data_IF_440843523334
#
_entry.id   IF_440843523334
#
_cell.length_a   1.000
_cell.length_b   1.000
_cell.length_c   1.000
_cell.angle_alpha   90.00
_cell.angle_beta   90.00
_cell.angle_gamma   90.00
#
_symmetry.space_group_name_H-M   'P 1'
#
loop_
_entity.id
_entity.type
_entity.pdbx_description
1 polymer ?
#
# COMPACT_ATOMS: atom_id res chain seq x y z
N UNK A 1 -1.21 18.67 0.44
CA UNK A 1 -1.75 18.03 -0.61
C UNK A 1 -1.33 16.77 -0.14
N UNK A 2 -2.47 15.40 0.13
CA UNK A 2 -2.68 14.52 0.48
C UNK A 2 -2.07 13.21 -0.80
N UNK A 3 -1.58 12.17 -0.68
CA UNK A 3 -0.91 11.31 -1.32
C UNK A 3 -1.79 9.86 -0.88
N UNK A 4 -2.54 9.61 -2.41
CA UNK A 4 -2.99 7.92 -2.65
C UNK A 4 -2.56 7.11 -3.19
N UNK A 5 -2.07 6.16 -2.25
CA UNK A 5 -1.52 5.06 -2.71
C UNK A 5 -2.10 3.68 -3.12
N UNK A 6 -1.93 3.18 -4.20
CA UNK A 6 -3.44 2.16 -5.02
C UNK A 6 -2.09 0.98 -5.21
N UNK A 7 -2.88 -0.49 -5.07
CA UNK A 7 -2.67 -1.38 -5.03
C UNK A 7 -3.29 -2.52 -5.02
N UNK A 8 -2.80 -3.98 -5.36
CA UNK A 8 -3.71 -4.51 -5.48
C UNK A 8 -3.73 -6.13 -4.94
N UNK A 9 -4.33 -6.95 -4.90
CA UNK A 9 -4.21 -8.20 -4.71
C UNK A 9 -4.76 -9.25 -5.42
N UNK A 10 -3.68 -10.24 -6.14
CA UNK A 10 -3.85 -11.62 -7.39
C UNK A 10 -4.40 -12.98 -5.90
N UNK A 11 -4.93 -13.59 -6.77
CA UNK A 11 -5.28 -14.51 -5.66
C UNK A 11 -4.56 -15.55 -6.76
N UNK A 12 -4.16 -17.06 -6.75
CA UNK A 12 -4.02 -18.27 -7.45
C UNK A 12 -4.88 -18.60 -8.86
N UNK A 13 -6.24 -17.71 -8.93
CA UNK A 13 -6.82 -17.55 -9.89
C UNK A 13 -6.89 -16.28 -11.23
N UNK A 14 -5.73 -15.87 -10.79
CA UNK A 14 -5.32 -14.35 -11.22
C UNK A 14 -6.44 -13.21 -10.96
N UNK A 15 -7.82 -13.48 -9.84
CA UNK A 15 -8.54 -12.33 -9.74
C UNK A 15 -7.68 -11.48 -9.04
N UNK A 16 -8.36 -9.90 -9.46
CA UNK A 16 -7.90 -8.79 -8.58
C UNK A 16 -8.82 -8.74 -7.79
N UNK A 17 -8.22 -7.82 -6.95
CA UNK A 17 -9.01 -7.12 -6.08
C UNK A 17 -7.91 -5.79 -5.26
N UNK A 18 -8.96 -4.73 -6.23
CA UNK A 18 -8.17 -3.21 -5.79
C UNK A 18 -8.21 -2.41 -4.67
N UNK A 19 -7.40 -2.03 -3.75
CA UNK A 19 -7.67 -0.67 -2.40
C UNK A 19 -6.60 0.07 -2.65
N UNK A 20 -6.52 1.20 -1.68
CA UNK A 20 -6.27 2.55 -1.83
C UNK A 20 -6.17 3.19 -0.43
N UNK A 21 -5.14 3.52 0.47
CA UNK A 21 -5.01 4.46 1.22
C UNK A 21 -4.86 5.90 0.94
N UNK A 22 -4.89 6.63 1.82
CA UNK A 22 -4.71 8.38 1.53
C UNK A 22 -3.86 7.98 3.02
N UNK A 23 -2.84 8.85 2.64
CA UNK A 23 -1.61 9.48 2.86
C UNK A 23 -1.18 10.62 3.66
N UNK A 24 -0.79 11.39 4.31
CA UNK A 24 -0.37 12.93 4.98
C UNK A 24 1.06 12.49 3.94
N UNK A 25 1.47 14.12 3.37
CA UNK A 25 2.41 14.41 3.29
C UNK A 25 2.64 15.56 3.29
N UNK A 26 3.29 16.12 4.48
CA UNK A 26 3.58 16.63 5.49
C UNK A 26 5.05 17.68 4.94
N UNK A 27 5.87 16.83 4.62
CA UNK A 27 7.30 16.95 4.12
C UNK A 27 7.02 17.64 2.88
N UNK A 28 5.99 17.66 2.15
CA UNK A 28 6.28 18.09 0.67
C UNK A 28 6.92 17.25 -0.35
N UNK A 29 7.31 15.73 -0.32
CA UNK A 29 7.98 14.85 -1.21
C UNK A 29 7.12 14.99 -2.49
N UNK A 30 7.82 14.99 -3.56
CA UNK A 30 6.83 14.47 -5.00
C UNK A 30 6.26 13.16 -4.91
N UNK A 31 5.65 13.07 -6.28
CA UNK A 31 5.27 11.52 -6.78
C UNK A 31 6.40 10.91 -6.67
N UNK A 32 7.00 11.60 -7.31
CA UNK A 32 8.39 10.53 -8.48
C UNK A 32 8.96 10.29 -7.25
N UNK A 33 9.29 11.11 -6.50
CA UNK A 33 10.75 10.62 -5.48
C UNK A 33 9.92 9.57 -4.41
N UNK A 34 9.00 9.33 -4.45
CA UNK A 34 7.87 8.52 -3.40
C UNK A 34 7.60 7.05 -4.37
N UNK A 35 7.60 7.50 -5.48
CA UNK A 35 7.34 5.89 -6.21
C UNK A 35 8.89 5.69 -6.31
N UNK A 36 9.72 6.60 -6.80
CA UNK A 36 11.51 5.63 -6.58
C UNK A 36 11.71 4.98 -5.04
N UNK A 37 11.79 6.00 -4.64
CA UNK A 37 11.38 5.64 -2.67
C UNK A 37 11.10 4.28 -2.96
N UNK A 38 9.62 4.27 -3.02
CA UNK A 38 8.65 2.89 -2.52
C UNK A 38 9.49 1.66 -3.26
N UNK A 39 9.71 1.60 -5.13
CA UNK A 39 10.03 0.78 -5.57
C UNK A 39 11.46 0.00 -4.71
N UNK A 40 12.02 1.04 -4.56
CA UNK A 40 13.53 0.17 -3.87
C UNK A 40 13.30 0.16 -2.54
N UNK A 41 12.22 -0.45 -2.26
CA UNK A 41 11.85 -1.56 -0.81
C UNK A 41 10.87 -2.37 -1.27
N UNK A 42 10.35 -2.17 -2.78
CA UNK A 42 9.38 -3.35 -2.95
C UNK A 42 10.33 -4.63 -3.44
N UNK A 43 9.69 -5.73 -3.05
CA UNK A 43 10.54 -6.58 -3.54
C UNK A 43 10.00 -6.81 -5.42
N UNK A 44 10.84 -7.21 -6.01
CA UNK A 44 10.74 -6.86 -7.58
C UNK A 44 10.54 -5.95 -8.15
N UNK A 45 10.36 -4.18 -7.45
CA UNK A 45 10.28 -3.15 -7.80
C UNK A 45 8.40 -2.99 -7.41
N UNK A 46 7.80 -4.09 -7.51
CA UNK A 46 5.94 -4.15 -7.46
C UNK A 46 5.51 -4.92 -6.34
N UNK A 47 5.96 -5.52 -5.42
CA UNK A 47 5.13 -6.62 -4.58
C UNK A 47 5.73 -6.00 -3.12
N UNK A 48 4.90 -6.68 -2.21
CA UNK A 48 5.07 -6.28 -0.65
C UNK A 48 4.09 -6.63 0.08
N UNK A 49 4.41 -7.11 1.35
CA UNK A 49 3.23 -7.51 2.14
C UNK A 49 2.75 -5.83 3.09
N UNK A 50 1.02 -6.07 2.68
CA UNK A 50 0.58 -4.93 3.59
C UNK A 50 0.68 -4.56 4.93
N UNK A 51 0.85 -5.83 5.60
CA UNK A 51 0.74 -5.58 6.95
C UNK A 51 2.57 -5.03 7.77
N UNK A 52 3.28 -5.39 6.72
CA UNK A 52 4.78 -4.55 6.36
C UNK A 52 4.69 -3.32 6.45
N UNK A 53 3.87 -2.89 6.00
CA UNK A 53 3.72 -1.26 5.22
C UNK A 53 2.51 -0.70 6.24
N UNK A 54 2.12 -1.10 7.47
CA UNK A 54 0.87 -0.80 8.17
C UNK A 54 -0.51 -1.16 7.00
N UNK A 55 -0.57 -1.22 5.99
CA UNK A 55 -1.69 -1.08 4.75
C UNK A 55 -2.73 -2.37 5.25
N UNK A 56 -3.55 -2.40 4.87
CA UNK A 56 -4.78 -3.47 4.94
C UNK A 56 -4.88 -4.44 4.01
N UNK A 57 -5.03 -5.83 4.32
CA UNK A 57 -4.52 -6.51 3.23
C UNK A 57 -5.99 -6.88 2.55
N UNK A 58 -6.23 -6.86 1.37
CA UNK A 58 -6.98 -6.84 0.19
C UNK A 58 -7.77 -7.97 0.13
N UNK A 59 -7.49 -9.65 0.81
CA UNK A 59 -7.43 -10.44 0.20
C UNK A 59 -9.37 -10.99 1.03
N UNK A 60 -10.13 -11.00 -0.38
CA UNK A 60 -11.69 -11.39 0.56
C UNK A 60 -11.20 -13.15 0.58
N UNK A 61 -12.15 -13.75 1.35
CA UNK A 61 -12.31 -14.94 2.03
C UNK A 61 -13.05 -16.00 0.96
N UNK A 62 -12.70 -17.23 1.33
CA UNK A 62 -11.65 -18.18 1.84
C UNK A 62 -10.22 -17.80 1.41
N UNK A 63 -9.24 -17.49 2.35
CA UNK A 63 -7.77 -17.87 2.13
C UNK A 63 -7.48 -19.22 2.36
N UNK A 64 -6.81 -19.54 1.08
CA UNK A 64 -6.42 -20.93 0.90
C UNK A 64 -4.43 -20.41 1.26
N UNK A 65 -4.07 -20.77 2.50
CA UNK A 65 -2.40 -21.00 2.40
C UNK A 65 -1.69 -21.97 2.06
N UNK A 66 -2.43 -23.15 1.00
CA UNK A 66 -1.46 -23.11 0.30
C UNK A 66 -1.63 -22.66 -0.98
N UNK A 67 -2.45 -22.13 -1.70
CA UNK A 67 -2.16 -21.86 -2.74
C UNK A 67 -2.22 -19.88 -2.96
N UNK A 68 -2.67 -19.34 -1.93
CA UNK A 68 -2.98 -17.55 -1.46
C UNK A 68 -1.19 -17.20 -0.59
N UNK A 69 -0.59 -16.33 -1.49
CA UNK A 69 0.20 -15.32 -0.50
C UNK A 69 -0.44 -14.33 0.19
N UNK A 70 0.35 -13.91 0.95
CA UNK A 70 0.33 -12.08 1.51
C UNK A 70 0.91 -11.28 0.77
N UNK A 71 1.62 -11.52 -0.63
CA UNK A 71 2.06 -10.39 -1.53
C UNK A 71 0.82 -9.35 -2.19
N UNK A 72 1.31 -8.29 -1.72
CA UNK A 72 -0.23 -7.18 -3.03
C UNK A 72 1.32 -6.80 -3.82
N UNK A 73 0.01 -6.31 -5.09
CA UNK A 73 0.96 -5.36 -6.18
C UNK A 73 0.95 -4.19 -5.80
N UNK A 74 2.13 -3.12 -6.31
CA UNK A 74 2.10 -1.73 -6.08
C UNK A 74 1.78 -1.50 -7.38
N UNK A 75 0.52 -0.50 -7.74
CA UNK A 75 0.13 0.32 -8.92
C UNK A 75 0.39 1.37 -9.03
N UNK A 76 0.24 2.09 -8.46
CA UNK A 76 0.36 3.91 -8.50
C UNK A 76 0.32 4.86 -7.36
N UNK A 77 0.55 6.24 -7.35
CA UNK A 77 0.66 7.25 -6.44
C UNK A 77 -0.09 8.63 -6.88
N UNK A 78 -0.99 8.76 -6.55
CA UNK A 78 -1.98 10.38 -7.33
C UNK A 78 -1.84 11.16 -5.99
N UNK A 79 -2.05 12.45 -6.14
CA UNK A 79 -2.14 13.71 -5.73
C UNK A 79 -3.48 13.48 -4.69
N UNK A 80 -3.94 14.02 -3.80
CA UNK A 80 -5.51 13.88 -3.04
C UNK A 80 -5.73 15.18 -2.81
N UNK A 81 -6.98 16.01 -2.58
CA UNK A 81 -7.37 16.09 -1.08
C UNK A 81 -8.71 15.76 -0.15
N UNK A 82 -8.33 14.19 -0.32
CA UNK A 82 -9.47 13.70 0.83
C UNK A 82 -8.12 13.82 1.73
N UNK A 83 -9.21 14.11 3.13
CA UNK A 83 -8.18 13.95 4.29
C UNK A 83 -7.82 12.30 4.62
N UNK A 84 -6.83 12.13 5.20
CA UNK A 84 -6.24 11.06 5.87
C UNK A 84 -7.59 10.60 6.53
N UNK A 85 -8.52 9.54 5.65
CA UNK A 85 -9.15 8.79 7.29
C UNK A 85 -8.40 7.70 7.53
N UNK A 86 -8.31 8.07 9.48
CA UNK A 86 -8.25 7.23 10.22
C UNK A 86 -9.01 5.73 10.32
N UNK A 87 -8.29 4.83 9.94
CA UNK A 87 -8.80 3.56 9.79
C UNK A 87 -8.89 3.18 11.15
N UNK A 88 -10.21 3.17 12.17
CA UNK A 88 -10.62 2.69 13.41
C UNK A 88 -9.61 1.30 13.89
N UNK A 89 -8.36 1.81 14.29
CA UNK A 89 -7.25 0.70 14.97
C UNK A 89 -6.04 1.24 14.76
N UNK A 90 -5.58 2.10 13.37
CA UNK A 90 -4.47 1.96 12.69
C UNK A 90 -3.32 3.40 13.54
N UNK A 91 -2.69 3.33 13.97
CA UNK A 91 -1.15 4.17 14.68
C UNK A 91 -0.92 4.72 12.94
N UNK A 92 -0.06 5.41 12.47
CA UNK A 92 0.63 6.10 11.64
C UNK A 92 1.53 5.58 10.73
N UNK A 93 1.32 4.41 9.84
CA UNK A 93 2.52 3.63 9.40
C UNK A 93 3.95 4.46 9.25
N UNK A 94 3.57 5.72 8.85
CA UNK A 94 5.06 6.52 8.46
C UNK A 94 5.96 7.06 9.59
N UNK A 95 5.40 6.54 10.84
CA UNK A 95 5.75 7.46 12.14
C UNK A 95 7.03 6.12 12.88
N UNK A 96 7.09 5.06 11.87
CA UNK A 96 8.17 3.84 11.95
C UNK A 96 9.33 4.04 10.92
N UNK A 97 9.06 4.87 10.11
CA UNK A 97 10.43 4.95 8.82
C UNK A 97 11.41 6.22 9.40
N UNK A 98 12.08 5.86 10.71
CA UNK A 98 13.04 6.67 10.86
C UNK A 98 14.17 6.12 9.89
N UNK A 99 14.97 7.80 9.38
CA UNK A 99 15.36 7.93 8.35
C UNK A 99 17.07 7.60 9.61
#
# INVERSE_FOLDING_TARGET
MNIRFHYLYRDAGNYKQFGSVVVSNPEGFTLEALDLFLKAHLSQEEFFVPSNLGLPGLHSSPYDPYLDHEWHQYEELEWTEEEKRRLKGFGSPFSQISI
#
